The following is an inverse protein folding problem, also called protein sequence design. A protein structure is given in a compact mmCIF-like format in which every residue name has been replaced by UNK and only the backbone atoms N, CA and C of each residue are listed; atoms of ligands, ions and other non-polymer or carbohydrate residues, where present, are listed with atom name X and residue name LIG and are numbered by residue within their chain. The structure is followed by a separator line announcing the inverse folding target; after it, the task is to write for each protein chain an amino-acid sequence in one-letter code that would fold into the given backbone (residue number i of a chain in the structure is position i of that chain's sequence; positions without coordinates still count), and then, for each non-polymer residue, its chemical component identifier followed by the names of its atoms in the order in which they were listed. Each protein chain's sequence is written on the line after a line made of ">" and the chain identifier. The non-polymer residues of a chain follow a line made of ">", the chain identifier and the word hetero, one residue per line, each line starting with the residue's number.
data_IF_409450386052
#
_entry.id   IF_409450386052
#
_cell.length_a   1.000
_cell.length_b   1.000
_cell.length_c   1.000
_cell.angle_alpha   90.00
_cell.angle_beta   90.00
_cell.angle_gamma   90.00
#
_symmetry.space_group_name_H-M   'P 1'
#
loop_
_entity.id
_entity.type
_entity.pdbx_description
1 polymer ?
#
# COMPACT_ATOMS: atom_id res chain seq x y z
N UNK A 1 32.94 56.18 22.42
CA UNK A 1 33.74 55.42 21.48
C UNK A 1 33.14 54.09 22.04
N UNK A 2 33.06 52.78 21.07
CA UNK A 2 32.35 52.69 19.92
C UNK A 2 31.43 51.86 19.57
N UNK A 3 30.59 52.62 18.59
CA UNK A 3 29.07 51.78 18.11
C UNK A 3 29.95 50.49 16.93
N UNK A 4 29.66 48.85 17.50
CA UNK A 4 30.02 47.87 16.99
C UNK A 4 28.91 47.89 16.47
N UNK A 5 29.14 47.45 15.01
CA UNK A 5 28.64 46.15 14.08
C UNK A 5 27.43 46.00 14.08
N UNK A 6 26.35 46.43 14.09
CA UNK A 6 25.05 45.58 13.55
C UNK A 6 25.25 45.21 12.20
N UNK A 7 25.27 43.78 12.91
CA UNK A 7 25.68 42.43 11.77
C UNK A 7 23.94 42.93 10.77
N UNK A 8 24.21 43.12 9.48
CA UNK A 8 23.37 43.07 8.91
C UNK A 8 22.67 41.67 8.00
N UNK A 9 21.72 41.36 8.51
CA UNK A 9 21.08 40.01 8.56
C UNK A 9 20.95 39.78 6.91
N UNK A 10 21.67 39.03 6.30
CA UNK A 10 21.26 38.64 4.77
C UNK A 10 20.08 38.38 4.22
N UNK A 11 19.75 38.25 2.81
CA UNK A 11 18.23 38.09 2.82
C UNK A 11 17.98 36.87 2.86
N UNK A 12 19.08 35.35 2.36
CA UNK A 12 18.45 34.09 2.67
C UNK A 12 18.56 33.52 4.01
N UNK A 13 18.63 34.91 5.40
CA UNK A 13 18.80 34.89 6.63
C UNK A 13 16.81 35.04 7.29
N UNK A 14 16.52 36.63 6.51
CA UNK A 14 15.21 36.43 6.79
C UNK A 14 14.04 36.14 6.16
N UNK A 15 14.49 35.47 4.87
CA UNK A 15 13.45 34.72 3.78
C UNK A 15 13.51 33.32 4.12
N UNK A 16 12.73 32.75 4.56
CA UNK A 16 12.59 31.44 4.67
C UNK A 16 12.34 30.92 2.55
N UNK A 17 13.42 30.34 2.47
CA UNK A 17 13.35 29.85 1.35
C UNK A 17 12.23 29.27 1.22
N UNK A 18 11.85 28.95 -0.12
CA UNK A 18 10.48 27.88 -0.52
C UNK A 18 10.84 26.69 -0.02
N UNK A 19 9.91 26.07 1.03
CA UNK A 19 10.10 24.49 1.48
C UNK A 19 10.51 23.60 0.40
N UNK A 20 11.43 22.80 0.62
CA UNK A 20 11.11 22.15 -0.81
C UNK A 20 10.36 21.48 -0.45
N UNK A 21 10.00 20.44 -1.46
CA UNK A 21 8.76 19.73 -1.70
C UNK A 21 8.77 18.95 -1.49
N UNK A 22 8.76 18.17 0.10
CA UNK A 22 9.07 16.69 0.49
C UNK A 22 8.87 15.97 -0.45
N UNK A 23 9.85 15.10 -1.31
CA UNK A 23 9.77 14.11 -2.10
C UNK A 23 9.07 13.34 -1.31
N UNK A 24 7.70 12.42 -1.35
CA UNK A 24 7.02 11.93 -0.49
C UNK A 24 7.79 10.56 -0.98
N UNK A 25 8.28 10.29 -0.42
CA UNK A 25 9.17 8.98 -0.08
C UNK A 25 8.47 7.63 -1.07
N UNK A 26 9.35 7.20 -1.80
CA UNK A 26 8.53 6.57 -3.26
C UNK A 26 8.26 4.82 -2.66
N UNK A 27 9.14 4.60 -1.35
CA UNK A 27 8.54 3.78 -0.42
C UNK A 27 7.60 4.25 0.77
N UNK A 28 7.34 4.71 0.90
CA UNK A 28 5.88 4.99 1.77
C UNK A 28 4.71 4.89 0.87
N UNK A 29 4.84 5.33 -0.14
CA UNK A 29 3.90 5.53 -1.36
C UNK A 29 3.83 3.49 -1.32
N UNK A 30 4.59 3.04 -2.11
CA UNK A 30 4.70 1.73 -2.07
C UNK A 30 4.20 0.63 -0.46
N UNK A 31 4.74 1.12 0.35
CA UNK A 31 3.67 0.78 1.76
C UNK A 31 2.40 0.75 1.58
N UNK A 32 2.10 2.09 1.45
CA UNK A 32 0.22 2.49 1.61
C UNK A 32 -0.43 1.72 0.59
N UNK A 33 -0.02 1.09 -0.47
CA UNK A 33 -0.68 0.09 -1.65
C UNK A 33 -1.00 -1.31 -0.99
N UNK A 34 -0.14 -1.90 0.45
CA UNK A 34 -0.22 -3.02 0.99
C UNK A 34 -1.34 -2.97 1.58
N UNK A 35 -1.39 -1.11 2.59
CA UNK A 35 -2.58 -1.50 3.50
C UNK A 35 -3.58 -0.83 3.35
N UNK A 36 -3.93 0.24 1.90
CA UNK A 36 -5.13 1.04 1.77
C UNK A 36 -5.33 0.40 0.65
N UNK A 37 -7.07 0.48 0.30
CA UNK A 37 -8.01 0.22 -1.06
C UNK A 37 -8.03 1.69 -1.83
N UNK A 38 -7.23 0.61 -2.83
CA UNK A 38 -7.32 1.86 -4.21
C UNK A 38 -8.24 2.52 -4.20
N UNK A 39 -9.59 2.04 -4.22
CA UNK A 39 -10.33 2.53 -4.78
C UNK A 39 -11.00 3.53 -3.38
N UNK A 40 -11.37 2.97 -2.10
CA UNK A 40 -11.96 3.75 -1.34
C UNK A 40 -10.77 4.27 -0.60
N UNK A 41 -9.54 4.14 -0.14
CA UNK A 41 -8.38 4.79 0.22
C UNK A 41 -8.54 4.54 2.02
N UNK A 42 -9.67 3.44 2.10
CA UNK A 42 -9.72 2.48 3.56
C UNK A 42 -8.56 1.95 3.77
N UNK A 43 -8.79 1.13 4.93
CA UNK A 43 -7.92 0.33 5.08
C UNK A 43 -8.42 -1.28 5.11
N UNK A 44 -7.24 -2.04 3.95
CA UNK A 44 -7.71 -3.30 3.33
C UNK A 44 -8.29 -3.65 4.57
N UNK A 45 -9.54 -4.63 4.98
CA UNK A 45 -9.91 -5.60 4.93
C UNK A 45 -10.70 -6.92 4.36
N UNK A 46 -10.39 -8.03 4.83
CA UNK A 46 -11.17 -9.24 4.24
C UNK A 46 -12.44 -9.35 4.15
N UNK A 47 -13.17 -9.28 2.97
CA UNK A 47 -12.94 -10.12 1.85
C UNK A 47 -11.76 -9.21 1.18
N UNK A 48 -10.40 -8.98 0.73
CA UNK A 48 -9.78 -8.58 0.17
C UNK A 48 -9.63 -9.03 -1.65
N UNK A 49 -9.61 -8.15 -2.64
CA UNK A 49 -9.61 -8.65 -3.93
C UNK A 49 -8.43 -7.60 -5.14
N UNK A 50 -7.85 -8.39 -5.95
CA UNK A 50 -6.91 -7.73 -6.30
C UNK A 50 -7.62 -7.83 -8.28
N UNK A 51 -7.11 -6.78 -8.50
CA UNK A 51 -7.41 -6.84 -10.45
C UNK A 51 -5.72 -7.15 -11.00
N UNK A 52 -6.40 -7.25 -12.61
CA UNK A 52 -5.52 -8.04 -13.50
C UNK A 52 -4.06 -6.86 -13.16
N UNK A 53 -4.16 -5.42 -12.92
CA UNK A 53 -2.90 -4.88 -12.58
C UNK A 53 -2.34 -5.20 -11.57
N UNK A 54 -2.61 -6.10 -10.48
CA UNK A 54 -2.23 -6.07 -9.26
C UNK A 54 -2.47 -4.73 -8.25
N UNK A 55 -3.66 -4.54 -8.49
CA UNK A 55 -4.24 -3.49 -7.24
C UNK A 55 -4.74 -3.89 -6.10
N UNK A 56 -4.50 -3.55 -4.90
CA UNK A 56 -5.97 -4.26 -4.06
C UNK A 56 -7.20 -3.10 -3.50
N UNK A 57 -8.12 -4.21 -3.37
CA UNK A 57 -9.18 -3.15 -3.10
C UNK A 57 -10.17 -4.08 -1.76
N UNK A 58 -11.14 -3.39 -1.43
CA UNK A 58 -12.10 -3.94 -0.31
C UNK A 58 -13.09 -4.28 -1.54
N UNK A 59 -13.41 -5.88 -1.08
CA UNK A 59 -14.42 -6.29 -2.13
C UNK A 59 -16.07 -5.13 -2.56
N UNK A 60 -16.56 -4.82 -0.80
CA UNK A 60 -17.38 -3.97 -0.92
C UNK A 60 -17.19 -2.57 -1.55
N UNK A 61 -16.13 -1.97 -1.98
CA UNK A 61 -15.99 -0.99 -2.61
C UNK A 61 -15.75 -0.91 -3.87
N UNK A 62 -15.61 -2.25 -4.34
CA UNK A 62 -15.74 -2.66 -5.66
C UNK A 62 -16.80 -2.72 -6.21
N UNK A 63 -17.73 -3.56 -5.32
CA UNK A 63 -19.49 -4.02 -5.25
C UNK A 63 -19.98 -2.34 -5.65
N UNK A 64 -19.81 -1.63 -5.33
CA UNK A 64 -20.11 0.04 -4.41
C UNK A 64 -19.61 0.21 -5.89
N UNK A 65 -18.87 0.55 -6.30
CA UNK A 65 -18.17 1.36 -7.48
C UNK A 65 -18.93 0.52 -9.06
N UNK A 66 -19.10 -0.68 -8.81
CA UNK A 66 -20.02 -1.42 -10.17
C UNK A 66 -21.32 -0.80 -9.91
N UNK A 67 -21.65 -0.69 -9.13
CA UNK A 67 -23.50 -0.62 -8.51
C UNK A 67 -23.68 1.03 -8.93
N UNK A 68 -22.64 1.69 -8.70
CA UNK A 68 -22.50 3.16 -9.25
C UNK A 68 -22.80 3.40 -11.51
N UNK A 69 -23.98 3.78 -11.44
CA UNK A 69 -23.73 4.38 -12.84
C UNK A 69 -23.64 5.61 -13.41
N UNK A 70 -23.43 6.48 -12.07
CA UNK A 70 -22.95 8.08 -12.35
C UNK A 70 -21.68 7.86 -13.55
N UNK A 71 -21.93 8.98 -14.33
CA UNK A 71 -20.68 9.63 -15.06
C UNK A 71 -19.38 9.60 -14.67
N UNK A 72 -20.02 10.29 -13.78
CA UNK A 72 -19.16 11.32 -12.27
C UNK A 72 -18.41 10.02 -11.18
N UNK A 73 -17.80 8.89 -12.03
CA UNK A 73 -17.85 7.98 -11.20
C UNK A 73 -15.98 8.75 -10.28
N UNK A 74 -15.96 8.67 -8.97
CA UNK A 74 -14.69 8.91 -8.26
C UNK A 74 -13.56 7.81 -8.17
N UNK A 75 -12.63 8.24 -8.48
CA UNK A 75 -11.33 7.26 -9.03
C UNK A 75 -11.39 6.39 -10.44
N UNK A 76 -12.19 7.01 -11.49
CA UNK A 76 -12.50 5.97 -12.70
C UNK A 76 -10.67 5.44 -13.23
N UNK A 77 -9.80 6.53 -12.55
CA UNK A 77 -8.54 5.86 -12.99
C UNK A 77 -8.14 4.66 -12.39
N UNK A 78 -8.10 4.67 -11.22
CA UNK A 78 -7.92 3.66 -10.16
C UNK A 78 -8.18 2.08 -10.40
N UNK A 79 -9.99 2.04 -11.08
CA UNK A 79 -10.85 1.03 -11.05
C UNK A 79 -11.31 1.18 -12.40
N UNK A 80 -11.04 1.94 -13.48
CA UNK A 80 -11.83 1.59 -14.93
C UNK A 80 -11.55 -0.08 -15.48
N UNK A 81 -10.81 0.01 -14.80
CA UNK A 81 -10.62 -1.48 -16.41
C UNK A 81 -11.47 -2.54 -15.28
N UNK A 82 -11.74 -2.72 -14.53
CA UNK A 82 -12.53 -3.67 -13.50
C UNK A 82 -14.36 -3.37 -13.92
N UNK A 83 -14.63 -3.71 -15.12
CA UNK A 83 -16.63 -4.03 -15.82
C UNK A 83 -17.21 -5.03 -14.67
N UNK A 84 -16.64 -6.09 -14.52
CA UNK A 84 -17.29 -7.02 -13.78
C UNK A 84 -16.71 -7.37 -12.34
N UNK A 85 -17.46 -8.25 -11.60
CA UNK A 85 -16.57 -9.21 -10.36
C UNK A 85 -16.09 -9.75 -11.22
N UNK A 86 -15.69 -10.55 -12.18
CA UNK A 86 -15.03 -11.65 -12.74
C UNK A 86 -13.89 -10.90 -13.17
N UNK A 87 -13.48 -9.95 -13.33
CA UNK A 87 -12.26 -9.12 -13.44
C UNK A 87 -11.50 -9.08 -12.28
N UNK A 88 -12.13 -9.62 -10.99
CA UNK A 88 -11.12 -9.30 -9.84
C UNK A 88 -11.01 -11.21 -9.13
N UNK A 89 -10.03 -10.89 -8.48
CA UNK A 89 -9.86 -12.62 -7.91
C UNK A 89 -10.01 -11.82 -6.53
N UNK A 90 -10.38 -12.91 -5.66
CA UNK A 90 -10.65 -12.66 -4.11
C UNK A 90 -8.86 -13.49 -3.28
N UNK A 91 -8.26 -12.61 -2.55
CA UNK A 91 -7.39 -13.47 -2.38
C UNK A 91 -6.92 -13.82 -0.98
N UNK A 92 -6.25 -15.19 -0.69
CA UNK A 92 -6.50 -16.07 0.47
C UNK A 92 -4.63 -15.31 0.96
N UNK A 93 -5.01 -14.20 1.64
CA UNK A 93 -3.77 -13.63 2.15
C UNK A 93 -3.24 -14.93 3.60
N UNK A 94 -1.94 -14.99 4.26
CA UNK A 94 -2.03 -15.41 4.93
C UNK A 94 -1.80 -14.29 6.22
N UNK A 95 -2.14 -14.61 7.31
CA UNK A 95 -2.14 -13.34 8.69
C UNK A 95 -0.39 -13.72 9.25
N UNK A 96 0.10 -12.29 9.36
CA UNK A 96 1.39 -12.87 9.79
C UNK A 96 1.46 -12.85 11.49
N UNK A 97 1.75 -14.05 11.96
CA UNK A 97 1.77 -13.74 13.89
C UNK A 97 2.12 -12.88 14.25
N UNK A 98 3.05 -12.40 13.67
CA UNK A 98 3.90 -11.45 14.29
C UNK A 98 3.19 -10.03 14.34
N UNK A 99 1.97 -10.06 13.61
CA UNK A 99 1.00 -8.87 13.78
C UNK A 99 0.17 -8.57 15.28
N UNK A 100 0.27 -7.55 15.35
CA UNK A 100 -0.61 -7.26 16.75
C UNK A 100 -1.41 -6.29 17.00
N UNK A 101 -2.05 -6.13 15.52
CA UNK A 101 -3.20 -5.20 15.03
C UNK A 101 -3.22 -4.05 14.98
N UNK A 102 -3.82 -3.18 14.98
CA UNK A 102 -3.50 -1.71 15.11
C UNK A 102 -4.02 -1.41 16.23
N UNK A 103 -3.58 -2.37 17.82
CA UNK A 103 -3.33 -1.73 18.71
C UNK A 103 -1.60 -1.30 18.88
N UNK A 104 -1.27 -0.55 18.90
CA UNK A 104 0.20 0.66 18.64
C UNK A 104 0.33 1.44 17.99
N UNK A 105 -0.32 2.53 18.12
CA UNK A 105 0.43 3.79 18.67
C UNK A 105 -0.55 5.09 19.58
N UNK A 106 0.12 4.92 20.50
CA UNK A 106 -0.98 5.60 21.60
C UNK A 106 0.82 6.99 21.47
N UNK A 107 1.41 7.36 21.16
CA UNK A 107 2.57 8.40 21.41
C UNK A 107 3.79 7.90 19.93
N UNK A 108 3.25 8.95 18.95
CA UNK A 108 4.01 9.82 18.55
C UNK A 108 5.32 9.58 17.75
N UNK A 109 5.82 8.48 17.90
CA UNK A 109 7.22 8.25 17.80
C UNK A 109 7.21 7.03 17.39
N UNK A 110 8.44 6.90 15.91
CA UNK A 110 8.93 5.77 15.20
C UNK A 110 7.93 5.40 14.00
N UNK A 111 8.85 5.29 12.89
CA UNK A 111 8.45 4.99 11.73
C UNK A 111 8.94 3.51 11.32
N UNK A 112 9.35 2.97 12.20
CA UNK A 112 10.17 1.47 11.84
C UNK A 112 9.74 0.28 12.33
N UNK A 113 8.13 0.00 12.86
CA UNK A 113 7.68 -1.27 13.53
C UNK A 113 6.57 -2.04 13.33
N UNK A 114 6.41 -1.02 12.20
CA UNK A 114 4.69 -1.63 11.90
C UNK A 114 4.73 -2.69 10.59
N UNK A 115 5.08 -4.12 11.52
CA UNK A 115 4.80 -5.22 10.81
C UNK A 115 4.20 -5.08 9.66
N UNK A 116 4.01 -6.23 9.16
CA UNK A 116 2.58 -6.02 7.85
C UNK A 116 1.58 -7.02 7.79
N UNK A 117 0.88 -7.17 8.00
CA UNK A 117 -0.56 -7.76 8.44
C UNK A 117 -0.30 -9.10 7.76
N UNK A 118 -0.02 -8.86 6.69
CA UNK A 118 -0.14 -9.98 6.05
C UNK A 118 1.84 -11.09 5.29
N UNK A 119 2.09 -11.72 5.03
CA UNK A 119 3.28 -12.48 5.09
C UNK A 119 3.19 -14.01 3.80
N UNK A 120 3.91 -13.83 3.05
CA UNK A 120 4.03 -14.94 2.22
C UNK A 120 4.13 -16.29 2.99
N UNK A 121 3.59 -17.38 2.96
CA UNK A 121 2.98 -18.60 3.60
C UNK A 121 4.66 -19.05 3.56
N UNK A 122 4.94 -19.26 2.05
CA UNK A 122 6.47 -20.72 1.89
C UNK A 122 7.50 -19.47 2.63
N UNK A 123 7.98 -18.75 2.29
CA UNK A 123 9.85 -17.71 2.87
C UNK A 123 9.37 -16.96 4.17
N UNK A 124 8.04 -17.00 4.36
CA UNK A 124 7.56 -16.04 5.45
C UNK A 124 7.98 -14.37 5.64
N UNK A 125 8.18 -13.82 4.31
CA UNK A 125 8.35 -12.17 3.91
C UNK A 125 7.20 -12.28 4.33
N UNK A 126 7.64 -10.66 4.87
CA UNK A 126 6.49 -9.20 4.69
C UNK A 126 5.99 -8.59 3.79
N UNK A 127 4.40 -8.60 3.74
CA UNK A 127 4.17 -7.83 2.82
C UNK A 127 3.80 -6.13 3.05
N UNK A 128 5.04 -5.41 3.41
CA UNK A 128 5.58 -4.26 3.49
C UNK A 128 6.11 -3.47 2.34
N UNK A 129 6.00 -3.68 0.83
CA UNK A 129 6.44 -3.41 0.08
C UNK A 129 7.87 -3.34 -0.33
N UNK A 130 8.69 -3.80 0.30
CA UNK A 130 9.92 -4.24 0.18
C UNK A 130 10.10 -5.33 -0.75
N UNK A 131 9.16 -6.20 -1.01
CA UNK A 131 9.33 -7.96 -1.73
C UNK A 131 7.95 -7.70 -2.70
N UNK A 132 8.28 -7.94 -3.68
CA UNK A 132 7.21 -7.70 -5.14
C UNK A 132 6.67 -9.75 -4.60
N UNK A 133 5.58 -9.18 -4.63
CA UNK A 133 4.15 -10.39 -4.71
C UNK A 133 3.67 -11.08 -5.60
N UNK A 134 2.97 -11.92 -6.29
CA UNK A 134 2.47 -12.25 -7.35
C UNK A 134 1.17 -13.08 -6.99
N UNK A 135 0.14 -13.20 -7.84
CA UNK A 135 -1.69 -14.01 -6.98
C UNK A 135 -1.47 -15.00 -8.08
N UNK A 136 -2.09 -15.84 -7.53
CA UNK A 136 -2.14 -17.41 -8.67
C UNK A 136 -3.80 -16.78 -8.87
N UNK A 137 -3.68 -16.72 -10.54
CA UNK A 137 -4.97 -16.42 -10.89
C UNK A 137 -6.16 -17.82 -10.52
N UNK A 138 -5.47 -18.94 -10.15
CA UNK A 138 -6.72 -20.09 -10.43
C UNK A 138 -7.35 -20.57 -8.89
N UNK A 139 -6.39 -20.08 -7.57
CA UNK A 139 -6.84 -20.12 -6.29
C UNK A 139 -6.70 -19.19 -5.73
N UNK A 140 -6.15 -17.71 -6.15
CA UNK A 140 -6.36 -16.49 -5.58
C UNK A 140 -5.35 -16.48 -4.37
N UNK A 141 -4.24 -17.16 -4.14
CA UNK A 141 -2.90 -17.51 -2.84
C UNK A 141 -2.05 -16.26 -3.35
N UNK A 142 -1.47 -15.72 -2.48
CA UNK A 142 -0.68 -14.83 -2.85
C UNK A 142 1.37 -15.33 -2.53
N UNK A 143 2.19 -15.25 -3.34
CA UNK A 143 3.15 -15.84 -3.28
C UNK A 143 4.67 -14.24 -3.24
N UNK A 144 5.42 -14.67 -2.79
CA UNK A 144 6.36 -13.65 -2.95
C UNK A 144 7.03 -14.20 -3.91
N UNK A 145 7.97 -13.25 -5.07
CA UNK A 145 8.25 -13.79 -6.32
C UNK A 145 9.73 -14.35 -5.72
N UNK A 146 10.14 -14.20 -4.64
CA UNK A 146 11.01 -15.35 -4.30
C UNK A 146 10.65 -16.37 -4.03
N UNK A 147 9.79 -16.89 -3.29
CA UNK A 147 9.22 -17.93 -3.56
C UNK A 147 8.79 -18.87 -4.69
N UNK A 148 7.96 -18.07 -5.79
CA UNK A 148 7.69 -18.52 -7.15
C UNK A 148 8.92 -19.25 -7.62
N UNK A 149 10.32 -18.75 -7.47
CA UNK A 149 11.47 -18.98 -8.02
C UNK A 149 12.38 -20.09 -7.55
N UNK A 150 11.85 -20.63 -6.44
CA UNK A 150 11.96 -21.67 -5.74
C UNK A 150 10.96 -23.21 -6.35
N UNK A 151 10.07 -22.56 -6.35
CA UNK A 151 8.73 -23.51 -6.76
C UNK A 151 8.76 -23.79 -8.42
N UNK A 152 9.06 -25.00 -8.94
CA UNK A 152 9.03 -25.67 -9.68
C UNK A 152 7.30 -25.89 -10.63
N UNK A 153 6.50 -25.92 -9.48
CA UNK A 153 5.46 -27.02 -9.28
C UNK A 153 4.73 -25.71 -10.27
N UNK A 154 3.83 -25.64 -11.27
CA UNK A 154 2.40 -24.77 -11.35
C UNK A 154 1.17 -24.88 -10.70
N UNK A 155 0.97 -26.26 -9.59
CA UNK A 155 0.07 -26.67 -8.68
C UNK A 155 -0.02 -26.01 -7.31
N UNK A 156 -0.98 -25.02 -6.81
CA UNK A 156 -0.75 -24.44 -5.47
C UNK A 156 -1.30 -25.83 -4.53
N UNK A 157 -0.80 -26.39 -3.98
CA UNK A 157 -1.22 -27.44 -3.09
C UNK A 157 -1.75 -27.09 -1.65
N UNK A 158 -1.90 -25.66 -1.85
CA UNK A 158 -2.68 -24.89 -0.07
C UNK A 158 -4.03 -25.02 0.24
#
# INVERSE_FOLDING_TARGET
>A
MGCDGGTIPKRHELVKGPKKAEKVDKSAELVARWYYCTLSQEKLKRPIVTCELGRLYNKDAVIEFLLDKSTDKPHANAAGHIKSIKNVILLNLTDNPAWTGDKGNTKGDMYDEQRAQFICPVVGLEMNGKHRFCVLRQCGCVFSERALKEIKTDICHK
#
